data_IF_219135772779
#
_entry.id   IF_219135772779
#
_cell.length_a   1.000
_cell.length_b   1.000
_cell.length_c   1.000
_cell.angle_alpha   90.00
_cell.angle_beta   90.00
_cell.angle_gamma   90.00
#
_symmetry.space_group_name_H-M   'P 1'
#
loop_
_entity.id
_entity.type
_entity.pdbx_description
1 polymer ?
#
# COMPACT_ATOMS: atom_id res chain seq x y z
N UNK A 1 10.67 -3.42 9.39
CA UNK A 1 11.18 -4.65 9.45
C UNK A 1 10.31 -5.99 9.59
N UNK A 2 10.26 -7.10 8.85
CA UNK A 2 9.53 -8.20 9.27
C UNK A 2 9.56 -8.65 10.51
N UNK A 3 8.71 -8.93 11.35
CA UNK A 3 8.40 -9.66 12.62
C UNK A 3 9.22 -10.83 13.23
N UNK A 4 9.79 -11.72 13.79
CA UNK A 4 10.21 -13.05 13.95
C UNK A 4 8.87 -13.88 13.84
N UNK A 5 7.46 -13.52 14.22
CA UNK A 5 6.41 -14.84 13.61
C UNK A 5 6.30 -14.78 11.78
N UNK A 6 6.76 -13.69 11.18
CA UNK A 6 6.80 -14.05 9.64
C UNK A 6 7.88 -14.74 9.18
N UNK A 7 9.36 -14.39 9.65
CA UNK A 7 10.29 -15.28 9.56
C UNK A 7 10.27 -16.66 9.92
N UNK A 8 9.28 -17.28 10.95
CA UNK A 8 8.93 -18.50 10.99
C UNK A 8 7.65 -19.08 9.86
N UNK A 9 6.88 -18.32 9.75
CA UNK A 9 6.09 -18.82 9.04
C UNK A 9 6.95 -19.53 7.38
N UNK A 10 7.93 -17.78 7.05
CA UNK A 10 8.55 -18.27 6.10
C UNK A 10 9.42 -19.63 5.82
N UNK A 11 9.77 -19.24 6.67
CA UNK A 11 10.78 -21.17 7.20
C UNK A 11 9.98 -22.01 6.88
N UNK A 12 9.00 -22.00 7.55
CA UNK A 12 7.82 -23.48 7.69
C UNK A 12 7.27 -23.62 6.21
N UNK A 13 6.94 -22.82 5.03
CA UNK A 13 6.74 -22.59 4.25
C UNK A 13 7.62 -23.31 3.26
N UNK A 14 9.01 -22.66 3.47
CA UNK A 14 10.05 -23.21 2.58
C UNK A 14 10.59 -24.61 3.18
N UNK A 15 10.53 -24.90 4.68
CA UNK A 15 10.83 -26.43 5.21
C UNK A 15 9.53 -27.63 4.24
N UNK A 16 8.38 -27.10 4.43
CA UNK A 16 7.18 -28.00 3.70
C UNK A 16 7.45 -27.99 2.09
N UNK A 17 7.90 -27.17 1.79
CA UNK A 17 8.16 -27.18 -0.05
C UNK A 17 9.24 -28.26 0.18
N UNK A 18 10.51 -28.23 0.53
CA UNK A 18 11.45 -28.86 0.95
C UNK A 18 11.04 -30.92 0.84
N UNK A 19 10.31 -30.72 2.07
CA UNK A 19 9.87 -32.14 2.19
C UNK A 19 8.71 -32.77 1.23
N UNK A 20 8.08 -31.56 0.74
CA UNK A 20 7.26 -32.50 -0.52
C UNK A 20 8.17 -32.84 -1.61
N UNK A 21 9.33 -32.08 -2.43
CA UNK A 21 9.57 -32.11 -3.21
C UNK A 21 10.40 -33.59 -3.17
N UNK A 22 10.51 -33.73 -4.74
CA UNK A 22 10.62 -35.51 -5.06
C UNK A 22 12.04 -35.44 -5.05
N UNK A 23 13.03 -34.63 -5.01
CA UNK A 23 14.18 -34.13 -5.29
C UNK A 23 14.18 -32.99 -4.26
N UNK A 24 15.02 -33.51 -3.16
CA UNK A 24 15.45 -31.86 -2.25
C UNK A 24 16.62 -31.31 -2.21
N UNK A 25 16.89 -30.62 -2.08
CA UNK A 25 18.05 -29.42 -2.40
C UNK A 25 18.09 -28.80 -1.62
N UNK A 26 18.70 -28.54 -0.03
CA UNK A 26 18.80 -27.27 0.79
C UNK A 26 19.45 -26.35 0.18
N UNK A 27 20.32 -26.08 -0.62
CA UNK A 27 20.38 -24.85 -1.16
C UNK A 27 19.96 -24.45 -1.88
N UNK A 28 18.55 -25.24 -2.78
CA UNK A 28 17.16 -24.57 -3.48
C UNK A 28 16.60 -24.01 -2.69
N UNK A 29 16.29 -25.36 -1.49
CA UNK A 29 15.33 -24.53 -0.61
C UNK A 29 15.66 -22.93 0.31
N UNK A 30 17.07 -23.08 0.49
CA UNK A 30 17.66 -21.98 1.35
C UNK A 30 17.66 -20.37 0.05
N UNK A 31 17.67 -20.58 -0.65
CA UNK A 31 17.31 -19.81 -2.15
C UNK A 31 15.82 -19.31 -1.95
N UNK A 32 15.28 -20.32 -2.39
CA UNK A 32 13.32 -19.61 -2.08
C UNK A 32 12.94 -19.64 -1.04
N UNK A 33 13.89 -19.39 0.28
CA UNK A 33 13.36 -18.84 1.49
C UNK A 33 13.77 -17.44 1.53
N UNK A 34 15.13 -17.42 1.07
CA UNK A 34 15.74 -15.96 0.68
C UNK A 34 14.82 -14.62 -0.31
N UNK A 35 14.12 -15.63 -1.64
CA UNK A 35 13.43 -15.18 -2.52
C UNK A 35 11.82 -14.54 -1.90
N UNK A 36 11.47 -16.01 -0.97
CA UNK A 36 10.14 -15.11 -0.66
C UNK A 36 9.76 -13.96 0.29
N UNK A 37 11.45 -13.82 1.37
CA UNK A 37 11.19 -12.78 1.69
C UNK A 37 11.76 -11.71 1.31
N UNK A 38 12.70 -11.77 -0.06
CA UNK A 38 12.14 -10.08 -0.81
C UNK A 38 10.94 -9.96 -1.50
N UNK A 39 10.06 -11.30 -2.05
CA UNK A 39 9.06 -10.33 -2.02
C UNK A 39 8.10 -9.79 -1.51
N UNK A 40 7.76 -10.24 0.17
CA UNK A 40 7.39 -9.31 1.05
C UNK A 40 7.58 -8.37 0.81
N UNK A 41 8.55 -7.80 0.72
CA UNK A 41 9.58 -6.17 0.78
C UNK A 41 9.25 -5.87 -0.04
N UNK A 42 8.90 -6.26 -1.46
CA UNK A 42 8.73 -5.72 -2.70
C UNK A 42 7.47 -5.30 -2.46
N UNK A 43 6.10 -6.68 -2.29
CA UNK A 43 4.89 -5.88 -1.30
C UNK A 43 4.41 -4.54 -0.91
N UNK A 44 5.28 -5.04 0.44
CA UNK A 44 5.33 -3.41 1.15
C UNK A 44 5.27 -2.52 0.35
N UNK A 45 6.62 -2.63 -0.50
CA UNK A 45 7.26 -1.04 -1.41
C UNK A 45 5.95 -1.03 -2.28
N UNK A 46 5.35 -1.88 -3.15
CA UNK A 46 4.65 -2.10 -3.58
C UNK A 46 2.98 -1.19 -3.40
N UNK A 47 3.06 -1.32 -2.00
CA UNK A 47 1.58 -0.73 -1.41
C UNK A 47 2.20 0.60 -1.05
N UNK A 48 2.85 0.78 -0.38
CA UNK A 48 3.53 2.19 -0.49
C UNK A 48 3.63 2.98 -1.33
N UNK A 49 4.04 2.49 -2.54
CA UNK A 49 3.78 3.24 -3.81
C UNK A 49 1.90 3.48 -3.54
N UNK A 50 1.19 2.62 -3.44
CA UNK A 50 -0.18 3.02 -3.54
C UNK A 50 -0.91 4.49 -2.76
N UNK A 51 -0.03 4.16 -1.46
CA UNK A 51 -0.66 4.91 -0.60
C UNK A 51 -0.43 7.11 -1.10
N UNK A 52 1.21 6.77 -2.03
CA UNK A 52 2.01 8.05 -2.66
C UNK A 52 0.89 8.07 -3.96
N UNK A 53 0.30 7.36 -4.42
CA UNK A 53 -0.94 7.52 -5.84
C UNK A 53 -2.36 7.76 -4.80
N UNK A 54 -2.38 7.70 -4.29
CA UNK A 54 -3.94 7.66 -2.90
C UNK A 54 -3.64 9.08 -2.88
N UNK A 55 -2.80 9.76 -2.46
CA UNK A 55 -2.17 11.45 -2.13
C UNK A 55 -1.99 11.98 -2.94
N UNK A 56 -1.51 11.47 -4.29
CA UNK A 56 -1.15 12.29 -5.31
C UNK A 56 -2.66 12.26 -6.30
N UNK A 57 -3.71 11.31 -6.19
CA UNK A 57 -5.03 11.56 -6.10
C UNK A 57 -5.67 12.50 -5.67
N UNK A 58 -5.75 12.78 -4.26
CA UNK A 58 -6.05 13.84 -3.47
C UNK A 58 -6.11 15.00 -3.82
N UNK A 59 -4.61 14.97 -4.09
CA UNK A 59 -4.08 16.62 -4.75
C UNK A 59 -5.05 17.10 -6.21
N UNK A 60 -5.21 16.12 -7.08
CA UNK A 60 -5.68 15.96 -8.66
C UNK A 60 -6.66 16.33 -8.51
N UNK A 61 -7.35 16.03 -7.47
CA UNK A 61 -9.27 16.13 -7.61
C UNK A 61 -9.39 17.46 -6.78
N UNK A 62 -8.05 17.84 -6.29
CA UNK A 62 -8.64 19.39 -5.32
C UNK A 62 -8.03 20.18 -6.41
N UNK A 63 -7.24 20.34 -7.00
CA UNK A 63 -7.04 21.18 -8.00
C UNK A 63 -8.06 21.44 -9.07
N UNK A 64 -8.30 19.86 -9.55
CA UNK A 64 -10.01 20.17 -10.44
C UNK A 64 -11.06 21.13 -9.61
N UNK A 65 -11.08 21.02 -8.31
CA UNK A 65 -12.21 21.94 -7.67
C UNK A 65 -11.91 23.03 -7.72
N UNK A 66 -10.69 23.75 -7.35
CA UNK A 66 -10.17 25.06 -7.46
C UNK A 66 -10.80 25.74 -8.69
N UNK A 67 -10.56 24.55 -10.21
CA UNK A 67 -10.81 24.87 -11.37
C UNK A 67 -12.08 24.89 -11.83
N UNK A 68 -12.90 24.71 -11.19
CA UNK A 68 -14.53 25.06 -11.01
C UNK A 68 -15.04 26.10 -11.33
N UNK A 69 -15.55 27.29 -11.94
CA UNK A 69 -15.82 27.79 -11.58
C UNK A 69 -16.78 29.40 -10.35
N UNK A 70 -17.39 27.97 -9.58
CA UNK A 70 -17.96 28.43 -8.60
C UNK A 70 -18.02 27.54 -7.49
N UNK A 71 -16.70 27.33 -6.90
CA UNK A 71 -16.40 26.62 -5.89
C UNK A 71 -16.81 27.20 -4.55
N UNK A 72 -17.87 25.84 -3.78
CA UNK A 72 -18.31 26.60 -2.34
C UNK A 72 -17.16 26.66 -1.38
N UNK A 73 -17.18 27.78 -0.18
CA UNK A 73 -16.16 28.01 0.35
C UNK A 73 -15.42 27.28 1.29
N UNK A 74 -16.93 26.00 1.58
CA UNK A 74 -16.38 24.79 2.19
C UNK A 74 -15.61 23.64 1.71
N UNK A 75 -15.19 24.21 -0.02
CA UNK A 75 -14.40 23.22 -0.96
C UNK A 75 -13.37 23.52 -1.08
N UNK A 76 -13.14 25.17 -1.22
CA UNK A 76 -11.90 25.53 -0.73
C UNK A 76 -10.63 25.76 -0.09
N UNK A 77 -11.60 25.20 1.44
CA UNK A 77 -11.09 24.91 2.38
C UNK A 77 -11.37 23.31 2.93
N UNK A 78 -10.81 22.41 1.89
CA UNK A 78 -11.11 20.93 1.52
C UNK A 78 -9.52 21.29 1.62
N UNK A 79 -9.00 20.95 2.85
CA UNK A 79 -7.56 20.76 3.24
C UNK A 79 -7.22 19.35 2.72
N UNK A 80 -5.88 19.06 2.05
CA UNK A 80 -5.23 18.77 1.03
C UNK A 80 -4.46 17.93 2.11
N UNK A 81 -5.55 16.72 2.69
CA UNK A 81 -5.25 16.44 4.13
C UNK A 81 -4.09 14.84 3.88
N UNK A 82 -4.47 14.39 2.94
CA UNK A 82 -4.58 13.21 2.60
C UNK A 82 -2.97 13.28 2.21
N UNK A 83 -3.22 14.34 0.91
CA UNK A 83 -1.47 15.03 0.42
C UNK A 83 -0.37 15.10 1.44
N UNK A 84 -1.18 15.62 2.18
CA UNK A 84 -0.27 16.18 3.36
C UNK A 84 0.39 15.77 4.33
N UNK A 85 -0.02 14.10 4.59
CA UNK A 85 0.31 13.23 5.35
C UNK A 85 1.71 13.51 5.60
N UNK A 86 2.23 13.96 6.86
CA UNK A 86 3.52 14.02 7.77
C UNK A 86 4.60 12.28 6.87
N UNK A 87 3.72 11.48 7.06
CA UNK A 87 4.31 10.58 7.07
C UNK A 87 4.74 10.27 5.70
N UNK A 88 3.68 10.28 4.34
CA UNK A 88 3.70 9.98 3.02
C UNK A 88 4.51 11.10 2.41
N UNK A 89 4.58 12.36 2.75
CA UNK A 89 5.71 13.69 2.55
C UNK A 89 7.54 12.87 3.14
N UNK A 90 7.30 12.28 3.83
CA UNK A 90 8.44 11.98 4.66
C UNK A 90 8.87 10.88 3.85
N UNK A 91 8.01 9.86 3.22
CA UNK A 91 8.41 8.32 2.45
C UNK A 91 9.16 8.98 1.11
N UNK A 92 8.17 9.99 0.54
CA UNK A 92 8.15 10.26 -0.73
C UNK A 92 9.70 11.19 -1.26
N UNK A 93 9.89 11.90 0.12
CA UNK A 93 11.07 12.83 0.46
C UNK A 93 12.38 11.90 0.64
N UNK A 94 12.40 10.01 0.87
CA UNK A 94 13.36 9.63 1.35
C UNK A 94 13.95 8.95 0.53
N UNK A 95 15.21 8.95 0.02
CA UNK A 95 15.79 8.62 -0.85
C UNK A 95 16.06 7.10 -1.10
N UNK A 96 15.95 6.24 0.26
CA UNK A 96 15.74 4.91 0.35
C UNK A 96 14.19 4.41 -0.41
N UNK A 97 13.27 5.15 -0.04
CA UNK A 97 12.16 4.47 -0.72
C UNK A 97 12.26 4.41 -2.53
N UNK A 98 12.75 6.27 -2.87
CA UNK A 98 13.03 6.17 -4.43
C UNK A 98 13.71 4.91 -4.71
N UNK A 99 14.92 4.99 -4.15
CA UNK A 99 15.83 3.41 -4.36
C UNK A 99 15.51 2.53 -4.39
N UNK A 100 14.09 1.88 -3.96
CA UNK A 100 13.84 0.41 -3.57
C UNK A 100 12.67 0.32 -4.75
N UNK A 101 12.06 1.48 -4.84
CA UNK A 101 10.78 1.95 -6.04
C UNK A 101 11.48 1.59 -6.94
N UNK A 102 12.72 2.01 -7.58
CA UNK A 102 13.32 1.84 -8.97
C UNK A 102 13.64 0.59 -8.64
N UNK A 103 14.49 0.07 -7.85
CA UNK A 103 14.97 -1.62 -7.76
C UNK A 103 14.10 -2.46 -7.87
N UNK A 104 12.62 -2.42 -7.82
CA UNK A 104 11.44 -3.15 -7.63
C UNK A 104 10.68 -2.68 -8.77
N UNK A 105 11.09 -1.82 -9.62
CA UNK A 105 10.22 -1.59 -10.73
C UNK A 105 8.58 -1.05 -10.27
N UNK A 106 8.24 -1.10 -8.95
CA UNK A 106 7.06 -0.59 -8.71
C UNK A 106 6.02 0.58 -9.12
N UNK A 107 4.97 0.30 -9.54
CA UNK A 107 4.38 1.65 -10.66
C UNK A 107 3.07 1.46 -11.10
N UNK A 108 2.41 2.06 -10.73
CA UNK A 108 0.58 2.18 -10.50
C UNK A 108 0.45 2.56 -11.65
N UNK A 109 1.35 3.61 -12.42
CA UNK A 109 0.92 4.41 -13.55
C UNK A 109 -0.23 3.55 -14.86
N UNK A 110 0.06 2.20 -14.94
CA UNK A 110 -0.68 1.50 -15.79
C UNK A 110 -2.28 1.48 -15.59
N UNK A 111 -2.38 1.73 -13.95
CA UNK A 111 -3.76 0.72 -13.01
C UNK A 111 -4.35 2.14 -12.22
N UNK A 112 -3.96 3.46 -12.85
CA UNK A 112 -4.36 4.64 -12.19
C UNK A 112 -6.22 4.83 -12.11
N UNK A 113 -6.85 3.64 -12.99
CA UNK A 113 -7.82 3.18 -13.15
C UNK A 113 -8.58 3.22 -11.48
N UNK A 114 -7.96 2.17 -11.42
CA UNK A 114 -8.03 1.36 -10.04
C UNK A 114 -7.78 2.20 -8.91
N UNK A 115 -6.44 2.75 -9.14
CA UNK A 115 -5.82 3.55 -7.80
C UNK A 115 -7.27 5.15 -7.61
N UNK A 116 -7.62 5.44 -8.77
CA UNK A 116 -8.99 6.35 -9.19
C UNK A 116 -9.90 6.12 -7.94
N UNK A 117 -10.51 4.82 -8.60
CA UNK A 117 -11.92 4.03 -7.89
C UNK A 117 -11.97 3.96 -6.16
N UNK A 118 -10.69 3.34 -6.08
CA UNK A 118 -9.79 3.04 -4.41
C UNK A 118 -9.86 4.76 -4.01
N UNK A 119 -9.61 5.72 -4.62
CA UNK A 119 -9.47 7.47 -4.03
C UNK A 119 -10.94 7.19 -3.71
N UNK A 120 -11.75 7.62 -4.50
CA UNK A 120 -13.26 7.97 -4.66
C UNK A 120 -14.01 6.91 -3.74
N UNK A 121 -13.76 5.79 -3.24
CA UNK A 121 -14.06 5.09 -2.25
C UNK A 121 -14.21 5.66 -1.00
N UNK A 122 -12.92 6.03 -0.81
CA UNK A 122 -12.08 6.42 0.24
C UNK A 122 -12.77 8.16 0.77
N UNK A 123 -12.23 8.87 -0.39
CA UNK A 123 -13.15 9.81 -0.30
C UNK A 123 -14.83 10.44 0.10
N UNK A 124 -16.04 9.37 -0.21
CA UNK A 124 -17.26 8.81 -0.08
C UNK A 124 -17.54 8.70 1.26
N UNK A 125 -16.73 7.88 1.93
CA UNK A 125 -16.68 7.50 3.78
C UNK A 125 -16.84 8.59 4.45
N UNK A 126 -17.17 8.43 5.37
CA UNK A 126 -17.61 9.11 6.54
C UNK A 126 -16.42 8.92 7.54
N UNK A 127 -15.47 8.16 7.36
CA UNK A 127 -13.88 8.44 7.59
C UNK A 127 -12.92 9.66 7.16
N UNK A 128 -13.22 9.70 5.73
CA UNK A 128 -12.57 10.30 5.15
C UNK A 128 -12.88 11.73 5.73
N UNK A 129 -14.25 12.10 5.95
CA UNK A 129 -14.86 13.45 5.88
C UNK A 129 -14.85 13.91 7.27
N UNK A 130 -14.77 12.72 8.41
CA UNK A 130 -14.30 13.18 9.68
C UNK A 130 -12.80 13.64 10.09
N UNK A 131 -12.15 12.56 9.06
CA UNK A 131 -11.20 13.36 9.15
C UNK A 131 -10.30 14.58 8.03
N UNK A 132 -11.35 15.11 7.17
CA UNK A 132 -11.15 16.68 7.31
C UNK A 132 -11.75 17.80 8.13
N UNK A 133 -12.75 17.01 8.85
CA UNK A 133 -13.29 17.93 10.16
C UNK A 133 -12.52 18.52 10.97
N UNK A 134 -11.58 17.57 11.38
CA UNK A 134 -10.66 17.53 12.87
C UNK A 134 -9.50 17.49 12.81
N UNK A 135 -9.01 18.98 12.71
CA UNK A 135 -7.62 19.39 12.51
C UNK A 135 -6.88 18.46 13.55
N UNK A 136 -7.23 17.88 14.67
CA UNK A 136 -6.16 17.07 15.43
C UNK A 136 -6.28 15.82 15.58
N UNK A 137 -7.06 15.43 14.37
CA UNK A 137 -7.12 13.93 14.20
C UNK A 137 -5.85 12.86 13.74
N UNK A 138 -5.43 11.82 14.44
CA UNK A 138 -4.28 11.38 14.35
C UNK A 138 -3.68 10.92 12.69
N UNK A 139 -2.88 11.20 11.85
CA UNK A 139 -2.58 10.66 10.49
C UNK A 139 -2.40 9.34 10.17
N UNK A 140 -1.84 8.64 11.30
CA UNK A 140 -1.57 7.29 11.78
C UNK A 140 -2.56 6.15 11.53
N UNK A 141 -3.42 6.84 12.66
CA UNK A 141 -4.82 5.84 12.33
C UNK A 141 -5.65 6.08 11.91
N UNK A 142 -5.48 7.00 10.81
CA UNK A 142 -6.46 7.66 9.47
C UNK A 142 -5.72 6.51 8.23
N UNK A 143 -4.10 6.59 8.28
CA UNK A 143 -3.52 5.50 7.20
C UNK A 143 -3.95 4.09 7.60
N UNK A 144 -3.86 3.81 8.82
CA UNK A 144 -4.42 2.33 9.60
C UNK A 144 -5.37 2.21 8.74
N UNK A 145 -6.79 3.07 8.91
CA UNK A 145 -8.00 2.76 8.80
C UNK A 145 -8.23 2.71 7.19
N UNK A 146 -7.21 3.35 6.42
CA UNK A 146 -6.98 3.65 4.96
C UNK A 146 -6.63 1.66 4.72
N UNK A 147 -5.65 1.43 5.43
CA UNK A 147 -4.91 -0.12 5.01
C UNK A 147 -5.99 -0.78 5.07
N UNK A 148 -6.53 -1.19 6.49
CA UNK A 148 -7.24 -2.03 6.83
C UNK A 148 -9.14 -2.19 6.42
N UNK A 149 -9.47 -0.82 6.16
CA UNK A 149 -10.95 -1.06 6.33
C UNK A 149 -11.07 -0.79 4.44
N UNK A 150 -9.82 -0.11 4.03
CA UNK A 150 -10.37 -0.09 2.31
C UNK A 150 -9.12 -0.86 1.41
N UNK A 151 -7.98 -1.20 1.76
CA UNK A 151 -7.39 -1.86 1.09
C UNK A 151 -6.98 -3.16 0.98
N UNK A 152 -7.07 -3.68 2.52
CA UNK A 152 -7.09 -5.36 2.48
C UNK A 152 -8.19 -5.82 2.33
N UNK A 153 -9.82 -5.27 2.90
CA UNK A 153 -11.24 -6.00 2.00
C UNK A 153 -11.78 -5.68 0.86
N UNK A 154 -10.30 -5.14 -0.05
CA UNK A 154 -11.18 -5.16 -1.10
C UNK A 154 -9.90 -6.20 -2.37
N UNK A 155 -11.38 -7.36 -2.85
CA UNK A 155 -11.63 -8.46 -3.32
C UNK A 155 -10.46 -7.74 -4.84
N UNK A 156 -11.07 -6.36 -5.24
CA UNK A 156 -10.23 -6.23 -6.69
C UNK A 156 -9.01 -5.76 -6.18
N UNK A 157 -8.68 -5.17 -5.69
CA UNK A 157 -6.82 -4.93 -5.11
C UNK A 157 -6.12 -6.03 -4.98
N UNK A 158 -6.60 -7.17 -4.26
CA UNK A 158 -6.39 -8.59 -3.65
C UNK A 158 -5.96 -9.32 -5.20
N UNK A 159 -7.07 -9.07 -6.14
CA UNK A 159 -6.98 -10.31 -7.20
C UNK A 159 -5.47 -9.32 -8.11
N UNK A 160 -5.78 -7.62 -7.95
CA UNK A 160 -4.79 -6.85 -8.88
C UNK A 160 -3.58 -7.55 -8.36
N UNK A 161 -3.34 -7.44 -7.58
CA UNK A 161 -1.71 -7.60 -6.59
C UNK A 161 -1.55 -9.37 -6.74
N UNK A 162 -2.23 -10.05 -6.83
CA UNK A 162 -2.22 -11.35 -7.14
C UNK A 162 -1.51 -11.44 -8.59
N UNK A 163 -2.00 -10.90 -10.00
CA UNK A 163 -1.85 -11.15 -11.01
C UNK A 163 -0.54 -10.22 -11.27
N UNK A 164 -0.24 -9.47 -10.89
CA UNK A 164 0.92 -8.59 -10.55
C UNK A 164 1.88 -9.52 -10.26
N UNK A 165 1.93 -10.31 -9.36
CA UNK A 165 2.58 -11.52 -8.26
C UNK A 165 2.50 -12.43 -7.96
N UNK A 166 1.67 -13.65 -8.07
CA UNK A 166 1.48 -15.03 -7.74
C UNK A 166 2.39 -14.87 -6.42
N UNK A 167 3.27 -14.15 -5.77
CA UNK A 167 4.14 -14.75 -4.51
C UNK A 167 3.20 -13.49 -3.81
N UNK A 168 2.52 -12.30 -4.02
CA UNK A 168 2.04 -11.85 -3.22
C UNK A 168 0.98 -12.04 -2.54
N UNK A 169 -0.18 -12.74 -3.11
CA UNK A 169 -1.31 -13.25 -2.30
C UNK A 169 -1.27 -13.43 -0.92
N UNK A 170 -0.43 -14.55 -0.68
CA UNK A 170 -0.40 -14.96 0.16
C UNK A 170 0.17 -14.10 1.87
N UNK A 171 0.64 -12.75 1.22
CA UNK A 171 1.32 -11.94 2.27
C UNK A 171 0.42 -10.87 2.02
N UNK A 172 -0.27 -10.34 1.41
CA UNK A 172 -1.35 -8.92 1.04
C UNK A 172 -1.47 -8.24 2.40
N UNK A 173 -3.03 -9.66 3.10
CA UNK A 173 -3.30 -8.94 4.35
C UNK A 173 -1.96 -8.52 5.27
N UNK A 174 -1.23 -9.97 4.92
CA UNK A 174 0.03 -9.49 6.42
C UNK A 174 0.76 -8.27 6.26
N UNK A 175 0.96 -7.95 4.92
CA UNK A 175 1.83 -6.62 4.24
C UNK A 175 0.97 -5.19 5.18
N UNK A 176 -0.78 -5.10 4.57
CA UNK A 176 -1.57 -4.60 4.99
C UNK A 176 -1.36 -4.07 6.73
N UNK A 177 -1.14 -5.24 7.24
CA UNK A 177 -1.14 -5.07 8.51
C UNK A 177 -0.01 -4.31 9.57
N UNK A 178 1.47 -4.40 8.57
CA UNK A 178 2.97 -3.71 8.84
C UNK A 178 2.73 -2.67 8.60
N UNK A 179 2.19 -2.12 7.30
CA UNK A 179 1.94 -0.27 7.61
C UNK A 179 1.73 0.48 8.39
N UNK A 180 1.35 -0.66 9.55
CA UNK A 180 1.38 0.14 10.71
C UNK A 180 2.12 1.43 11.43
#
# INVERSE_FOLDING_TARGET
>A
MLSRRQLRVKVLQALYAYFQADKSDLAVAGRELFRSIEKVHELYIYLLSLLRELADSDQADADDLHLKFFPKAEEVNAKHRLFNIRFIQAMVASRDFELFTRRYHTSWQKDLDLVRKLFLEIKKSEEYRNFLLDDQANERDFLLLIMTRFLEPNETLEHHVEEENIFWQEDFSFVCHIIN
#
